data_IF_526022859325
#
_entry.id   IF_526022859325
#
_cell.length_a   1.000
_cell.length_b   1.000
_cell.length_c   1.000
_cell.angle_alpha   90.00
_cell.angle_beta   90.00
_cell.angle_gamma   90.00
#
_symmetry.space_group_name_H-M   'P 1'
#
loop_
_entity.id
_entity.type
_entity.pdbx_description
1 polymer ?
#
# COMPACT_ATOMS: atom_id res chain seq x y z
N UNK A 1 -6.89 -17.19 -11.73
CA UNK A 1 -6.70 -15.83 -11.28
C UNK A 1 -8.16 -15.52 -10.06
N UNK A 2 -7.68 -15.65 -8.47
CA UNK A 2 -9.24 -15.56 -7.94
C UNK A 2 -10.17 -13.80 -7.88
N UNK A 3 -11.27 -14.51 -8.61
CA UNK A 3 -12.25 -13.41 -9.13
C UNK A 3 -12.63 -12.17 -7.50
N UNK A 4 -11.76 -12.53 -6.67
CA UNK A 4 -12.49 -11.89 -5.37
C UNK A 4 -11.23 -10.94 -5.29
N UNK A 5 -10.00 -11.20 -6.06
CA UNK A 5 -8.94 -9.97 -5.70
C UNK A 5 -8.94 -9.48 -7.22
N UNK A 6 -8.63 -8.19 -6.93
CA UNK A 6 -8.67 -7.17 -7.81
C UNK A 6 -6.82 -6.35 -7.82
N UNK A 7 -6.45 -6.14 -9.25
CA UNK A 7 -5.17 -5.49 -9.16
C UNK A 7 -5.18 -4.02 -8.06
N UNK A 8 -4.41 -3.23 -7.51
CA UNK A 8 -4.47 -2.19 -7.14
C UNK A 8 -2.82 -1.66 -7.29
N UNK A 9 -3.57 -0.56 -8.35
CA UNK A 9 -2.52 0.79 -8.91
C UNK A 9 -2.00 1.84 -7.93
N UNK A 10 -2.93 2.16 -6.81
CA UNK A 10 -2.71 3.18 -6.18
C UNK A 10 -2.94 2.35 -4.33
N UNK A 11 -2.37 3.56 -3.67
CA UNK A 11 -2.85 2.94 -2.32
C UNK A 11 -3.68 2.94 -1.82
N UNK A 12 -4.09 4.26 -1.85
CA UNK A 12 -5.83 4.62 -1.31
C UNK A 12 -6.43 3.39 -2.75
N UNK A 13 -8.02 2.74 -1.65
CA UNK A 13 -8.13 1.41 -3.04
C UNK A 13 -9.42 2.41 -3.16
N UNK A 14 -9.47 1.81 -4.59
CA UNK A 14 -10.44 2.68 -5.55
C UNK A 14 -11.71 2.47 -4.99
N UNK A 15 -12.93 3.35 -5.05
CA UNK A 15 -14.53 3.48 -4.80
C UNK A 15 -14.52 3.40 -3.22
N UNK A 16 -13.22 4.16 -2.42
CA UNK A 16 -14.29 4.29 -1.11
C UNK A 16 -14.05 5.90 -1.35
N UNK A 17 -13.39 6.62 -2.11
CA UNK A 17 -13.34 8.26 -1.58
C UNK A 17 -13.65 8.77 -3.15
N UNK A 18 -14.35 9.86 -2.49
CA UNK A 18 -15.06 10.58 -4.14
C UNK A 18 -14.94 12.07 -3.43
N UNK A 19 -14.74 12.86 -4.77
CA UNK A 19 -14.75 14.43 -5.07
C UNK A 19 -15.99 14.97 -4.42
N UNK A 20 -16.19 15.93 -4.54
CA UNK A 20 -17.67 16.59 -4.49
C UNK A 20 -18.15 16.65 -5.66
N UNK A 21 -17.65 16.20 -7.03
CA UNK A 21 -18.32 16.14 -8.40
C UNK A 21 -18.98 14.14 -8.69
N UNK A 22 -18.49 13.38 -7.79
CA UNK A 22 -18.31 12.19 -7.84
C UNK A 22 -17.35 11.54 -8.59
N UNK A 23 -16.32 12.13 -8.95
CA UNK A 23 -14.82 11.50 -9.21
C UNK A 23 -14.15 10.72 -8.40
N UNK A 24 -13.53 9.73 -8.39
CA UNK A 24 -13.02 8.44 -8.04
C UNK A 24 -11.68 9.30 -7.62
N UNK A 25 -11.40 9.59 -6.19
CA UNK A 25 -9.86 10.02 -5.63
C UNK A 25 -8.88 9.16 -6.72
N UNK A 26 -8.69 8.14 -6.99
CA UNK A 26 -7.48 7.33 -7.33
C UNK A 26 -7.73 8.22 -8.83
N UNK A 27 -8.46 8.64 -9.34
CA UNK A 27 -8.74 9.92 -10.56
C UNK A 27 -7.44 10.60 -10.66
N UNK A 28 -6.92 10.98 -9.17
CA UNK A 28 -6.75 12.41 -9.37
C UNK A 28 -5.71 12.05 -9.08
N UNK A 29 -5.19 10.63 -8.18
CA UNK A 29 -3.37 10.46 -8.34
C UNK A 29 -3.12 10.07 -9.67
N UNK A 30 -4.50 9.33 -9.99
CA UNK A 30 -3.51 8.98 -11.87
C UNK A 30 -3.28 10.08 -12.50
N UNK A 31 -3.54 10.73 -12.16
CA UNK A 31 -3.49 12.43 -13.17
C UNK A 31 -2.23 13.32 -12.62
N UNK A 32 -2.00 13.31 -11.31
CA UNK A 32 -0.63 13.74 -10.58
C UNK A 32 0.59 12.54 -11.05
N UNK A 33 0.52 11.41 -11.10
CA UNK A 33 1.25 10.73 -11.73
C UNK A 33 1.73 10.47 -13.24
N UNK A 34 0.78 11.24 -14.28
CA UNK A 34 0.56 11.76 -15.65
C UNK A 34 0.82 10.36 -16.19
N UNK A 35 -0.07 9.02 -15.78
CA UNK A 35 -0.59 7.92 -16.16
C UNK A 35 -1.53 8.16 -17.24
N UNK A 36 -1.73 7.46 -18.06
CA UNK A 36 -3.19 7.10 -19.36
C UNK A 36 -3.87 7.08 -18.58
N UNK A 37 -5.30 7.09 -19.92
CA UNK A 37 -6.93 7.21 -19.08
C UNK A 37 -6.91 5.45 -18.93
N UNK A 38 -7.34 4.88 -18.22
CA UNK A 38 -7.79 3.46 -18.84
C UNK A 38 -8.97 2.97 -19.57
N UNK A 39 -8.25 2.52 -20.53
CA UNK A 39 -9.20 1.74 -22.11
C UNK A 39 -9.89 0.75 -21.99
N UNK A 40 -10.30 0.71 -20.68
CA UNK A 40 -10.38 -0.90 -20.38
C UNK A 40 -9.89 -2.18 -20.40
N UNK A 41 -8.68 -1.77 -20.31
CA UNK A 41 -7.93 -2.91 -20.21
C UNK A 41 -7.11 -2.66 -18.77
N UNK A 42 -6.61 -3.61 -18.21
CA UNK A 42 -6.16 -3.54 -16.58
C UNK A 42 -4.75 -2.44 -17.18
N UNK A 43 -4.59 -1.42 -16.01
CA UNK A 43 -3.42 -0.80 -16.28
C UNK A 43 -1.90 -1.14 -15.73
N UNK A 44 -1.57 -1.66 -16.65
CA UNK A 44 -0.49 -2.66 -16.05
C UNK A 44 1.04 -1.18 -16.34
N UNK A 45 1.47 -1.62 -14.96
CA UNK A 45 2.53 -0.56 -14.57
C UNK A 45 4.09 -1.22 -14.58
N UNK A 46 3.98 -2.34 -15.09
CA UNK A 46 5.45 -2.80 -15.88
C UNK A 46 5.80 -2.03 -16.85
N UNK A 47 7.24 -1.57 -16.41
CA UNK A 47 8.13 -1.03 -17.48
C UNK A 47 8.98 -1.52 -17.22
N UNK A 48 9.87 -2.20 -17.92
CA UNK A 48 11.07 -3.41 -17.68
C UNK A 48 12.44 -2.53 -18.60
N UNK A 49 12.13 -1.51 -19.22
CA UNK A 49 13.21 -1.19 -19.93
C UNK A 49 13.51 0.39 -18.36
N UNK A 50 12.63 1.02 -17.98
CA UNK A 50 12.62 1.93 -16.92
C UNK A 50 13.02 1.03 -15.63
N UNK A 51 12.69 -0.34 -15.56
CA UNK A 51 12.77 -1.38 -14.27
C UNK A 51 14.84 -1.61 -14.28
N UNK A 52 15.32 -1.74 -15.76
CA UNK A 52 16.52 -1.96 -16.13
C UNK A 52 17.38 -0.41 -15.53
N UNK A 53 17.54 0.54 -16.24
CA UNK A 53 17.58 1.96 -15.88
C UNK A 53 17.85 2.39 -14.39
N UNK A 54 17.04 1.61 -13.83
CA UNK A 54 17.04 1.72 -12.33
C UNK A 54 18.08 0.70 -11.07
N UNK A 55 17.80 -0.44 -11.73
CA UNK A 55 18.74 -1.36 -11.21
C UNK A 55 20.10 -0.88 -11.84
N UNK A 56 20.63 -0.29 -12.78
CA UNK A 56 21.89 -0.20 -13.66
C UNK A 56 22.36 1.59 -12.38
N UNK A 57 21.40 2.34 -12.23
CA UNK A 57 21.93 3.61 -11.14
C UNK A 57 21.95 3.11 -9.79
N UNK A 58 21.12 1.75 -9.23
CA UNK A 58 21.11 1.18 -8.05
C UNK A 58 22.59 0.64 -8.12
N UNK A 59 22.87 -0.01 -8.55
CA UNK A 59 24.03 -0.88 -8.72
C UNK A 59 25.25 0.07 -8.54
N UNK A 60 25.36 1.29 -9.37
CA UNK A 60 26.35 2.54 -9.71
C UNK A 60 26.41 2.69 -7.79
N UNK A 61 25.17 3.58 -7.49
CA UNK A 61 25.37 4.02 -6.23
C UNK A 61 25.61 2.97 -4.89
N UNK A 62 25.01 1.75 -5.22
CA UNK A 62 25.25 0.82 -3.98
C UNK A 62 26.76 0.71 -4.00
N UNK A 63 27.35 -0.03 -5.15
CA UNK A 63 28.74 -0.50 -5.33
C UNK A 63 29.87 1.17 -4.81
N UNK A 64 29.08 2.41 -4.87
CA UNK A 64 29.98 3.50 -3.80
C UNK A 64 30.20 3.39 -3.08
N UNK A 65 28.73 2.90 -2.43
CA UNK A 65 28.25 2.66 -0.57
C UNK A 65 28.61 1.68 0.05
N UNK A 66 29.59 0.41 -1.15
CA UNK A 66 30.40 -0.75 -0.48
C UNK A 66 29.61 -1.95 -0.36
N UNK A 67 28.88 -2.15 -1.34
CA UNK A 67 27.43 -2.70 -1.24
C UNK A 67 27.87 -4.28 -2.11
N UNK A 68 27.88 -5.06 -1.68
CA UNK A 68 28.13 -6.58 -3.01
C UNK A 68 26.93 -7.10 -3.47
N UNK A 69 26.99 -7.64 -4.56
CA UNK A 69 25.64 -8.44 -5.34
C UNK A 69 26.34 -9.64 -5.26
N UNK A 70 25.20 -10.11 -5.12
CA UNK A 70 23.77 -10.00 -5.31
C UNK A 70 22.85 -9.61 -3.95
N UNK A 71 22.25 -8.56 -3.84
CA UNK A 71 21.52 -7.94 -2.46
C UNK A 71 20.62 -9.29 -1.78
N UNK A 72 21.14 -9.62 -0.80
CA UNK A 72 19.87 -10.79 -0.38
C UNK A 72 18.93 -10.44 0.45
N UNK A 73 17.27 -10.39 0.20
CA UNK A 73 16.20 -10.03 0.82
C UNK A 73 15.01 -10.67 0.96
N UNK A 74 15.35 -10.28 2.88
CA UNK A 74 14.75 -11.57 3.08
C UNK A 74 12.99 -11.46 3.52
N UNK A 75 12.01 -12.57 2.93
CA UNK A 75 10.93 -12.43 3.02
C UNK A 75 10.15 -13.36 4.10
N UNK A 76 9.53 -13.13 4.73
CA UNK A 76 8.86 -13.82 5.80
C UNK A 76 7.70 -14.98 5.17
N UNK A 77 6.95 -15.62 4.83
CA UNK A 77 5.80 -16.09 4.83
C UNK A 77 5.19 -17.23 6.68
N UNK A 78 4.05 -17.49 6.42
CA UNK A 78 3.46 -18.36 7.55
C UNK A 78 3.96 -19.82 6.93
N UNK A 79 4.74 -20.39 8.10
CA UNK A 79 4.70 -21.95 8.20
C UNK A 79 3.96 -23.38 7.42
N UNK A 80 2.79 -22.63 8.36
CA UNK A 80 1.74 -23.66 7.32
C UNK A 80 0.77 -23.08 6.60
N UNK A 81 0.99 -22.31 5.59
CA UNK A 81 0.53 -21.92 4.50
C UNK A 81 0.92 -22.38 2.77
N UNK A 82 0.69 -23.48 2.71
CA UNK A 82 1.16 -23.44 1.40
C UNK A 82 0.88 -22.65 -0.04
N UNK A 83 -0.37 -21.80 0.35
CA UNK A 83 -0.55 -21.28 -0.68
C UNK A 83 0.27 -19.72 -0.66
N UNK A 84 0.77 -19.28 0.65
CA UNK A 84 2.00 -18.60 0.86
C UNK A 84 3.28 -18.81 0.40
N UNK A 85 3.66 -20.57 0.22
CA UNK A 85 4.93 -20.54 -0.30
C UNK A 85 4.65 -20.40 -1.69
N UNK A 86 3.90 -21.18 -2.15
CA UNK A 86 3.56 -21.16 -3.62
C UNK A 86 3.71 -19.37 -4.19
N UNK A 87 2.39 -18.52 -3.53
CA UNK A 87 2.87 -17.61 -4.02
C UNK A 87 4.21 -16.47 -3.61
N UNK A 88 4.95 -16.97 -2.61
CA UNK A 88 6.40 -16.68 -2.43
C UNK A 88 6.97 -16.80 -3.72
N UNK A 89 7.07 -18.20 -4.14
CA UNK A 89 8.25 -18.75 -5.16
C UNK A 89 7.44 -18.19 -6.14
N UNK A 90 6.75 -18.12 -6.60
CA UNK A 90 5.89 -16.96 -8.21
C UNK A 90 6.66 -15.76 -7.88
N UNK A 91 6.75 -15.23 -6.53
CA UNK A 91 7.53 -13.72 -6.22
C UNK A 91 8.85 -13.65 -6.67
N UNK A 92 9.50 -14.86 -6.48
CA UNK A 92 11.01 -15.10 -6.46
C UNK A 92 11.05 -15.41 -8.21
N UNK A 93 10.24 -16.21 -8.36
CA UNK A 93 10.19 -16.23 -9.60
C UNK A 93 10.53 -14.65 -10.43
N UNK A 94 9.63 -14.45 -10.05
CA UNK A 94 8.96 -12.21 -11.04
C UNK A 94 10.46 -11.92 -10.81
N UNK A 95 11.17 -11.92 -9.26
CA UNK A 95 12.41 -11.04 -9.35
C UNK A 95 13.48 -11.53 -9.95
N UNK A 96 13.69 -13.15 -10.46
CA UNK A 96 14.67 -13.38 -11.45
C UNK A 96 14.59 -13.07 -12.34
N UNK A 97 13.59 -13.08 -13.05
CA UNK A 97 12.88 -12.87 -14.29
C UNK A 97 13.21 -11.31 -14.58
N UNK A 98 12.72 -10.34 -13.87
CA UNK A 98 12.79 -9.02 -14.59
C UNK A 98 14.16 -8.12 -13.52
N UNK A 99 14.67 -8.92 -12.40
CA UNK A 99 15.87 -7.76 -11.92
C UNK A 99 17.61 -8.16 -12.23
N UNK A 100 17.31 -10.36 -12.43
CA UNK A 100 18.37 -11.39 -12.55
C UNK A 100 18.89 -11.43 -11.03
N UNK A 101 19.01 -12.96 -10.95
CA UNK A 101 19.73 -13.22 -9.90
C UNK A 101 21.14 -12.59 -9.45
N UNK A 102 21.78 -12.00 -10.02
CA UNK A 102 23.07 -11.57 -9.67
C UNK A 102 22.98 -10.19 -8.90
N UNK A 103 21.83 -9.68 -9.10
CA UNK A 103 21.19 -8.20 -8.65
C UNK A 103 20.74 -8.85 -7.37
N UNK A 104 19.60 -8.86 -7.29
CA UNK A 104 18.64 -9.59 -6.31
C UNK A 104 18.36 -11.05 -5.96
N UNK A 105 18.41 -11.69 -4.54
CA UNK A 105 17.87 -12.96 -4.52
C UNK A 105 17.00 -12.68 -3.47
N UNK A 106 15.70 -13.49 -3.65
CA UNK A 106 14.74 -13.23 -2.34
C UNK A 106 14.88 -14.43 -1.74
N UNK A 107 15.23 -14.34 -0.61
CA UNK A 107 15.41 -15.53 0.84
C UNK A 107 14.06 -15.61 1.37
N UNK A 108 13.28 -17.00 0.93
CA UNK A 108 12.35 -17.62 1.35
C UNK A 108 12.81 -17.93 3.43
N UNK A 109 12.07 -17.22 4.13
CA UNK A 109 11.82 -17.67 5.27
C UNK A 109 10.91 -17.99 5.95
N UNK A 110 10.51 -18.55 7.14
CA UNK A 110 9.33 -18.91 7.44
C UNK A 110 9.47 -18.18 8.95
N UNK A 111 7.87 -18.41 9.57
CA UNK A 111 7.54 -17.76 10.63
C UNK A 111 6.38 -18.91 11.29
N UNK A 112 6.36 -19.27 12.70
CA UNK A 112 5.46 -20.41 13.16
C UNK A 112 3.92 -19.88 13.12
N UNK A 113 4.09 -18.83 14.22
CA UNK A 113 2.80 -18.25 15.21
C UNK A 113 2.08 -17.00 14.83
N UNK A 114 3.37 -15.79 14.83
CA UNK A 114 3.05 -14.66 14.98
C UNK A 114 3.94 -13.81 14.09
N UNK A 115 3.51 -13.46 12.80
CA UNK A 115 4.52 -12.66 12.05
C UNK A 115 5.46 -11.21 13.04
N UNK A 116 4.28 -10.34 13.37
CA UNK A 116 4.67 -9.59 14.22
C UNK A 116 5.77 -10.18 15.35
N UNK A 117 5.20 -10.45 15.87
CA UNK A 117 6.08 -11.16 17.33
C UNK A 117 8.22 -11.62 17.01
N UNK A 118 7.39 -12.55 16.02
CA UNK A 118 9.02 -13.28 15.35
C UNK A 118 9.57 -12.65 14.01
N UNK A 119 8.99 -11.57 13.54
CA UNK A 119 9.55 -11.10 12.18
C UNK A 119 9.18 -9.69 12.70
N UNK A 120 8.85 -8.93 12.80
CA UNK A 120 8.75 -7.67 11.76
C UNK A 120 9.09 -6.88 13.63
N UNK A 121 8.63 -7.12 14.87
CA UNK A 121 9.55 -6.42 16.17
C UNK A 121 10.91 -7.14 15.96
N UNK A 122 11.43 -7.92 15.54
CA UNK A 122 13.21 -8.22 15.50
C UNK A 122 13.23 -8.03 14.65
N UNK A 123 12.95 -6.79 13.24
CA UNK A 123 13.39 -6.32 11.98
C UNK A 123 14.20 -7.41 11.27
N UNK A 124 13.62 -8.48 11.18
CA UNK A 124 14.19 -9.80 10.44
C UNK A 124 13.69 -9.57 8.75
N UNK A 125 12.83 -8.90 8.48
CA UNK A 125 12.68 -8.90 6.71
C UNK A 125 12.82 -7.51 6.55
N UNK A 126 13.12 -7.81 5.43
CA UNK A 126 13.34 -7.00 4.00
C UNK A 126 12.87 -6.02 3.40
N UNK A 127 11.22 -6.80 3.65
CA UNK A 127 10.01 -6.40 3.02
C UNK A 127 8.53 -7.22 3.16
N UNK A 128 7.83 -6.44 3.26
CA UNK A 128 6.56 -7.53 4.15
C UNK A 128 5.14 -6.80 3.11
N UNK A 129 4.68 -8.05 2.22
CA UNK A 129 3.13 -7.60 1.89
C UNK A 129 2.02 -7.77 3.21
N UNK A 130 1.55 -6.77 3.11
CA UNK A 130 0.27 -6.07 4.22
C UNK A 130 -0.46 -6.01 3.51
N UNK A 131 -1.66 -5.60 4.54
CA UNK A 131 -3.01 -4.83 4.09
C UNK A 131 -3.36 -3.80 5.39
N UNK A 132 -4.62 -3.13 4.19
CA UNK A 132 -5.27 -2.63 5.31
C UNK A 132 -6.54 -1.94 4.94
N UNK A 133 -7.20 -2.27 5.86
CA UNK A 133 -9.06 -2.24 6.10
C UNK A 133 -9.35 -0.73 6.36
N UNK A 134 -9.62 0.23 5.54
CA UNK A 134 -9.98 1.75 6.54
C UNK A 134 -11.07 2.15 7.06
N UNK A 135 -10.93 2.33 7.98
CA UNK A 135 -11.49 3.03 9.53
C UNK A 135 -13.01 3.81 8.58
N UNK A 136 -12.10 4.56 7.79
CA UNK A 136 -13.44 5.63 7.05
C UNK A 136 -13.09 6.10 5.95
N UNK A 137 -13.63 6.46 4.59
CA UNK A 137 -13.43 7.28 2.93
C UNK A 137 -12.89 8.29 3.48
N UNK A 138 -11.27 8.34 3.78
CA UNK A 138 -11.15 9.60 3.43
C UNK A 138 -9.18 8.90 3.45
N UNK A 139 -8.99 9.88 2.50
CA UNK A 139 -6.98 9.34 2.18
C UNK A 139 -6.48 9.36 3.21
N UNK A 140 -6.43 10.21 4.50
CA UNK A 140 -5.47 10.42 5.46
C UNK A 140 -5.86 8.71 6.09
N UNK A 141 -6.88 8.39 6.06
CA UNK A 141 -6.69 6.78 6.80
C UNK A 141 -5.67 5.79 6.32
N UNK A 142 -5.36 6.20 5.05
CA UNK A 142 -4.39 5.42 4.09
C UNK A 142 -2.83 6.17 4.53
N UNK A 143 -2.52 7.49 4.28
CA UNK A 143 -1.66 8.32 4.04
C UNK A 143 -1.07 8.19 5.05
N UNK A 144 -2.02 8.77 6.09
CA UNK A 144 -1.51 8.68 7.26
C UNK A 144 -0.76 7.68 8.45
N UNK A 145 -1.27 6.30 8.20
CA UNK A 145 -0.35 5.88 8.82
C UNK A 145 1.13 4.91 8.38
N UNK A 146 1.60 6.18 7.09
CA UNK A 146 3.10 6.04 6.84
C UNK A 146 4.08 6.79 6.83
N UNK A 147 3.61 8.29 7.75
CA UNK A 147 3.83 9.71 8.15
C UNK A 147 5.52 8.89 8.93
N UNK A 148 6.53 9.88 8.99
CA UNK A 148 7.66 9.90 9.30
C UNK A 148 7.66 10.73 10.66
N UNK A 149 7.80 9.96 11.96
CA UNK A 149 8.30 10.83 13.22
C UNK A 149 6.71 11.09 13.59
N UNK A 150 5.57 10.05 13.37
CA UNK A 150 4.17 9.71 13.84
C UNK A 150 4.41 8.70 14.87
N UNK A 151 4.59 8.83 16.29
CA UNK A 151 3.98 7.27 17.00
C UNK A 151 2.55 6.51 16.73
N UNK A 152 2.10 7.62 16.34
CA UNK A 152 0.23 6.53 15.81
C UNK A 152 0.94 6.46 14.07
N UNK A 153 1.61 6.69 13.74
CA UNK A 153 1.60 6.22 12.33
C UNK A 153 2.44 4.46 12.52
N UNK A 154 1.36 3.90 11.80
CA UNK A 154 1.11 2.57 11.98
C UNK A 154 2.15 1.49 11.74
N UNK A 155 2.18 2.13 10.16
CA UNK A 155 3.06 1.39 9.40
C UNK A 155 4.39 1.84 9.32
N UNK A 156 4.98 3.45 9.84
CA UNK A 156 6.41 3.91 10.18
C UNK A 156 6.76 3.43 11.08
N UNK A 157 5.67 2.76 12.33
CA UNK A 157 6.08 2.23 13.67
C UNK A 157 6.38 0.99 13.37
N UNK A 158 5.30 0.14 12.77
CA UNK A 158 5.40 -1.57 13.06
C UNK A 158 6.22 -2.11 11.92
N UNK A 159 6.09 -1.62 11.01
CA UNK A 159 6.26 -2.70 9.22
C UNK A 159 7.36 -1.75 8.92
N UNK A 160 7.51 -0.92 8.39
CA UNK A 160 8.79 -0.14 8.01
C UNK A 160 9.76 0.07 8.77
N UNK A 161 9.99 1.01 9.89
CA UNK A 161 10.49 1.09 10.80
C UNK A 161 11.25 2.41 10.86
N UNK A 162 10.96 3.14 9.60
CA UNK A 162 11.46 4.39 9.20
C UNK A 162 11.51 5.15 10.33
N UNK A 163 10.85 5.19 11.54
CA UNK A 163 10.62 5.66 12.82
C UNK A 163 12.21 6.22 13.18
N UNK A 164 12.72 4.48 13.50
CA UNK A 164 13.52 4.26 13.94
C UNK A 164 14.97 4.23 13.55
N UNK A 165 14.89 5.02 12.37
CA UNK A 165 15.88 6.05 11.58
C UNK A 165 16.36 7.30 12.20
N UNK A 166 16.84 7.18 13.64
CA UNK A 166 16.80 8.65 14.02
C UNK A 166 18.19 9.59 13.69
N UNK A 167 19.54 8.92 12.80
CA UNK A 167 20.71 8.88 12.06
C UNK A 167 20.78 9.28 11.02
N UNK A 168 20.60 10.29 10.51
CA UNK A 168 20.79 10.65 9.21
C UNK A 168 22.88 10.02 8.61
N UNK A 169 22.27 9.19 7.60
CA UNK A 169 23.91 8.31 7.52
C UNK A 169 24.07 8.62 5.46
N UNK A 170 24.47 8.48 5.04
CA UNK A 170 24.68 8.42 3.36
C UNK A 170 24.05 7.42 2.56
N UNK A 171 23.91 6.22 3.42
CA UNK A 171 22.48 5.07 2.96
C UNK A 171 21.62 5.22 2.93
N UNK A 172 20.98 6.12 3.74
CA UNK A 172 20.05 6.16 4.33
C UNK A 172 18.92 7.96 4.17
N UNK A 173 19.74 8.58 3.84
CA UNK A 173 19.41 9.97 4.06
C UNK A 173 18.60 10.36 2.59
N UNK A 174 18.55 10.16 1.48
CA UNK A 174 17.37 9.98 0.62
C UNK A 174 16.09 9.30 0.86
N UNK A 175 15.85 8.06 1.16
CA UNK A 175 15.04 7.23 2.00
C UNK A 175 14.48 8.16 3.09
N UNK A 176 15.12 8.80 4.27
CA UNK A 176 14.70 9.76 5.21
C UNK A 176 13.78 10.97 4.32
N UNK A 177 14.62 11.36 3.71
CA UNK A 177 14.14 12.87 2.76
C UNK A 177 12.96 12.52 2.21
N UNK A 178 12.62 11.64 1.20
CA UNK A 178 11.42 11.16 1.16
C UNK A 178 10.19 10.97 1.69
N UNK A 179 10.23 10.20 2.66
CA UNK A 179 9.59 10.17 4.03
C UNK A 179 9.33 11.64 4.67
N UNK A 180 10.11 12.64 5.38
CA UNK A 180 10.21 14.18 5.51
C UNK A 180 9.08 14.59 4.37
N UNK A 181 8.92 14.63 3.25
CA UNK A 181 8.64 15.52 2.20
C UNK A 181 7.56 14.52 2.20
N UNK A 182 7.10 13.09 2.31
CA UNK A 182 5.99 12.85 1.75
C UNK A 182 5.25 13.58 3.14
N UNK A 183 5.91 13.17 4.27
CA UNK A 183 5.21 13.92 5.89
C UNK A 183 4.23 15.09 5.50
N UNK A 184 5.25 15.90 5.48
CA UNK A 184 4.85 17.00 4.63
C UNK A 184 3.58 17.45 3.60
N UNK A 185 3.63 16.92 3.07
CA UNK A 185 2.94 16.91 1.89
C UNK A 185 1.53 16.38 2.58
N UNK A 186 1.66 15.19 3.54
CA UNK A 186 -0.17 14.58 4.00
C UNK A 186 -0.39 15.49 5.26
N UNK A 187 0.55 16.47 6.46
CA UNK A 187 0.44 17.49 7.08
C UNK A 187 -0.38 18.66 6.16
N UNK A 188 -0.30 19.18 5.04
CA UNK A 188 -0.14 20.13 4.40
C UNK A 188 -2.10 20.02 4.01
N UNK A 189 -1.97 18.81 3.70
CA UNK A 189 -3.51 17.86 3.58
C UNK A 189 -4.25 18.05 4.18
N UNK A 190 -3.97 17.72 5.37
CA UNK A 190 -4.70 17.29 6.61
C UNK A 190 -5.08 18.72 6.95
N UNK A 191 -4.13 20.14 7.03
CA UNK A 191 -4.74 21.19 7.41
C UNK A 191 -5.56 21.79 6.69
N UNK A 192 -6.40 21.69 5.72
CA UNK A 192 -7.33 21.73 4.89
C UNK A 192 -8.44 21.09 4.83
N UNK A 193 -9.45 22.25 5.88
CA UNK A 193 -10.14 21.61 6.22
C UNK A 193 -12.02 22.49 6.11
N UNK A 194 -11.60 22.93 5.25
CA UNK A 194 -13.04 24.20 4.59
C UNK A 194 -13.23 23.81 3.01
N UNK A 195 -12.34 22.72 2.24
CA UNK A 195 -12.66 22.76 0.98
C UNK A 195 -11.66 20.96 0.53
N UNK A 196 -13.02 20.27 0.40
CA UNK A 196 -12.69 18.69 0.18
C UNK A 196 -12.36 18.59 -1.00
N UNK A 197 -12.45 19.26 -2.09
CA UNK A 197 -11.93 18.84 -3.22
C UNK A 197 -10.28 19.05 -3.14
N UNK A 198 -10.29 20.59 -2.58
CA UNK A 198 -8.80 21.03 -2.46
C UNK A 198 -7.97 19.93 -1.44
N UNK A 199 -8.77 19.55 -0.69
CA UNK A 199 -8.16 18.48 0.74
C UNK A 199 -7.42 17.44 -0.49
N UNK A 200 -8.42 16.50 -1.22
CA UNK A 200 -8.36 15.60 -1.80
C UNK A 200 -7.09 15.76 -3.15
N UNK A 201 -7.02 17.04 -3.58
CA UNK A 201 -5.91 16.55 -4.30
C UNK A 201 -4.83 17.09 -4.18
N UNK A 202 -4.45 17.70 -2.81
CA UNK A 202 -3.49 17.72 -1.64
C UNK A 202 -2.91 16.34 -1.63
N UNK A 203 -4.15 15.40 -1.02
CA UNK A 203 -3.22 14.62 -0.62
C UNK A 203 -3.35 13.19 -2.05
N UNK A 204 -3.94 13.51 -3.13
CA UNK A 204 -3.17 12.68 -4.64
C UNK A 204 -1.87 13.22 -5.18
N UNK A 205 -1.22 14.59 -4.82
CA UNK A 205 0.11 14.76 -4.82
C UNK A 205 0.46 14.25 -4.00
N UNK A 206 0.52 13.96 -2.83
CA UNK A 206 1.28 13.33 -1.88
C UNK A 206 1.35 12.14 -2.46
N UNK A 207 0.18 11.43 -2.39
CA UNK A 207 0.05 9.85 -2.46
C UNK A 207 0.71 9.92 -4.18
N UNK A 208 1.18 10.85 -5.09
CA UNK A 208 1.39 10.51 -6.15
C UNK A 208 3.01 10.31 -5.72
N UNK A 209 3.41 11.56 -4.81
CA UNK A 209 4.77 11.37 -5.26
C UNK A 209 4.90 10.02 -3.94
N UNK A 210 4.69 9.05 -2.90
CA UNK A 210 4.87 8.29 -2.31
C UNK A 210 4.95 7.19 -3.27
N UNK A 211 3.95 7.02 -3.89
CA UNK A 211 4.00 5.70 -5.08
C UNK A 211 5.61 5.68 -6.18
N UNK A 212 5.45 7.40 -6.42
CA UNK A 212 6.71 7.23 -7.51
C UNK A 212 8.00 7.58 -7.05
N UNK A 213 8.28 7.80 -5.49
CA UNK A 213 9.84 7.16 -4.76
C UNK A 213 9.46 5.83 -4.00
N UNK A 214 8.56 5.06 -4.67
CA UNK A 214 8.58 3.25 -4.40
C UNK A 214 8.47 3.35 -2.41
N UNK A 215 8.32 4.37 -1.65
CA UNK A 215 7.91 3.93 -0.81
C UNK A 215 7.00 2.94 -0.43
N UNK A 216 5.85 2.66 -0.69
CA UNK A 216 5.01 1.52 -1.33
C UNK A 216 5.49 0.40 -2.31
N UNK A 217 4.12 -0.66 -2.61
CA UNK A 217 3.86 -1.07 -3.82
C UNK A 217 2.41 -1.68 -3.56
N UNK A 218 1.45 -0.77 -4.17
CA UNK A 218 0.23 -1.69 -4.16
C UNK A 218 0.40 -2.69 -5.05
N UNK A 219 -0.24 -3.60 -4.30
CA UNK A 219 -0.39 -5.24 -5.09
C UNK A 219 -1.84 -4.96 -5.44
N UNK A 220 -2.70 -5.53 -4.90
CA UNK A 220 -4.19 -5.96 -4.67
C UNK A 220 -5.11 -5.33 -3.86
N UNK A 221 -6.37 -5.71 -4.12
CA UNK A 221 -7.44 -5.42 -2.84
C UNK A 221 -8.20 -6.41 -3.01
N UNK A 222 -9.06 -7.14 -2.28
CA UNK A 222 -9.82 -8.37 -1.92
C UNK A 222 -11.47 -7.62 -2.03
N UNK A 223 -12.19 -8.35 -2.81
CA UNK A 223 -13.52 -8.39 -2.51
C UNK A 223 -14.46 -9.12 -1.78
N UNK A 224 -14.92 -8.58 -0.54
CA UNK A 224 -15.42 -9.69 -0.04
C UNK A 224 -17.34 -9.19 -0.20
N UNK A 225 -17.74 -10.61 -0.23
CA UNK A 225 -19.96 -10.99 -0.21
C UNK A 225 -19.87 -11.64 1.12
N UNK A 226 -20.82 -10.84 1.50
CA UNK A 226 -22.01 -11.39 2.49
C UNK A 226 -23.37 -11.44 2.29
N UNK A 227 -24.06 -12.65 2.46
CA UNK A 227 -25.58 -12.36 2.69
C UNK A 227 -25.96 -11.86 4.00
N UNK A 228 -27.06 -10.73 3.89
CA UNK A 228 -27.57 -10.67 5.19
C UNK A 228 -28.81 -10.29 5.40
N UNK A 229 -29.31 -9.99 6.54
CA UNK A 229 -30.29 -9.66 6.44
C UNK A 229 -31.04 -8.46 6.69
N UNK A 230 -30.12 -7.61 7.00
CA UNK A 230 -29.81 -6.12 7.03
C UNK A 230 -30.27 -5.71 5.86
N UNK A 231 -31.45 -4.44 5.68
CA UNK A 231 -31.99 -3.54 4.97
C UNK A 231 -30.61 -2.89 4.60
N UNK A 232 -30.39 -2.69 2.84
CA UNK A 232 -29.40 -2.33 2.13
C UNK A 232 -29.62 -0.35 2.49
N UNK A 233 -30.56 0.16 2.32
CA UNK A 233 -30.85 1.33 2.43
C UNK A 233 -30.81 1.74 3.60
N UNK A 234 -30.72 1.35 4.62
CA UNK A 234 -30.22 1.57 6.20
C UNK A 234 -29.07 2.14 6.21
N UNK A 235 -28.12 0.94 5.17
CA UNK A 235 -26.12 0.82 5.29
C UNK A 235 -26.17 1.94 4.50
N UNK A 236 -26.80 2.91 3.49
CA UNK A 236 -26.65 3.89 3.07
C UNK A 236 -26.71 5.36 3.40
N UNK A 237 -27.19 5.35 4.85
CA UNK A 237 -26.28 6.41 5.55
C UNK A 237 -25.53 6.48 6.44
N UNK A 238 -24.42 5.48 6.61
CA UNK A 238 -23.22 5.69 7.13
C UNK A 238 -22.42 6.54 6.57
N UNK A 239 -22.41 7.95 6.67
CA UNK A 239 -21.80 9.09 6.44
C UNK A 239 -20.14 9.21 6.51
N UNK A 240 -19.80 8.21 7.05
CA UNK A 240 -18.23 8.39 7.34
C UNK A 240 -17.75 6.83 8.17
N UNK A 241 -16.90 5.91 7.31
CA UNK A 241 -16.45 4.98 7.79
C UNK A 241 -16.71 3.94 7.00
N UNK A 242 -16.44 2.58 7.74
CA UNK A 242 -16.57 0.82 6.76
C UNK A 242 -18.32 0.74 6.99
N UNK A 243 -19.45 1.08 6.11
CA UNK A 243 -20.33 0.57 6.40
C UNK A 243 -20.39 -0.45 6.95
N UNK A 244 -19.56 -1.62 7.06
CA UNK A 244 -20.08 -2.72 7.68
C UNK A 244 -19.86 -2.57 9.33
N UNK A 245 -19.47 -1.44 10.08
CA UNK A 245 -18.55 -1.07 11.52
C UNK A 245 -19.42 -0.50 11.82
N UNK A 246 -20.52 0.72 11.10
CA UNK A 246 -21.54 1.63 11.59
C UNK A 246 -23.02 1.43 11.60
N UNK A 247 -23.09 0.37 12.82
CA UNK A 247 -24.42 -0.46 12.74
C UNK A 247 -25.71 0.30 13.26
N UNK A 248 -25.23 1.73 13.73
CA UNK A 248 -26.28 2.52 14.07
C UNK A 248 -27.72 3.10 13.10
N UNK A 249 -28.66 2.97 13.10
CA UNK A 249 -29.75 2.97 12.46
C UNK A 249 -29.75 1.84 11.08
N UNK A 250 -28.98 0.43 11.24
CA UNK A 250 -29.29 -0.30 10.45
C UNK A 250 -30.81 -0.70 10.99
N UNK A 251 -31.28 -1.87 10.10
CA UNK A 251 -32.36 -2.43 10.00
C UNK A 251 -32.29 -3.55 9.35
N UNK A 252 -33.33 -4.64 9.84
CA UNK A 252 -33.40 -5.76 9.80
C UNK A 252 -34.37 -6.53 8.97
N UNK A 253 -34.40 -6.73 7.93
CA UNK A 253 -35.79 -7.44 7.69
C UNK A 253 -36.13 -8.85 8.25
N UNK A 254 -37.51 -8.96 8.72
CA UNK A 254 -38.02 -10.06 9.46
C UNK A 254 -38.24 -11.37 8.17
N UNK A 255 -38.01 -11.08 7.27
CA UNK A 255 -38.47 -11.93 5.95
C UNK A 255 -37.40 -12.66 5.79
N UNK A 256 -37.21 -13.88 5.29
CA UNK A 256 -35.99 -14.72 4.59
C UNK A 256 -36.18 -14.31 3.44
N UNK A 257 -34.96 -13.73 2.61
CA UNK A 257 -34.98 -13.37 1.11
C UNK A 257 -35.82 -14.79 0.80
N UNK A 258 -36.63 -14.96 -0.13
CA UNK A 258 -37.38 -15.48 -1.06
C UNK A 258 -36.65 -15.78 -2.10
N UNK A 259 -36.29 -16.64 -2.44
CA UNK A 259 -35.39 -17.33 -3.74
C UNK A 259 -36.23 -17.01 -5.26
#
# INVERSE_FOLDING_TARGET
VDPMVCENNFYTMKGQVYTSDGTDYTELVRQEMGLPEPNGETMVRLDKEKAQQYKEQAIEELTALGVTFPVGVDYHISASSQTALDSANVLKQIFSDCLGDDYVQLNIKTYVSSLRKEVTQAHLHSFIINGWGADYGDPQNYLGQQRYGYDNAYYSTTYSYVNDLTEETDANRDLLNAYKEFTRMVDEADAITNDLDARYQAYAKAEAYFLEHALTIPCYYGIGWCLTKVDNDSKMFAMYGCQNEKMKNWETNSEGYTS
#
